data_IF_571607050364
#
_entry.id   IF_571607050364
#
_cell.length_a   1.000
_cell.length_b   1.000
_cell.length_c   1.000
_cell.angle_alpha   90.00
_cell.angle_beta   90.00
_cell.angle_gamma   90.00
#
_symmetry.space_group_name_H-M   'P 1'
#
loop_
_entity.id
_entity.type
_entity.pdbx_description
1 polymer ?
#
# COMPACT_ATOMS: atom_id res chain seq x y z
N UNK A 1 21.56 1.71 28.68
CA UNK A 1 20.81 0.76 28.01
C UNK A 1 19.33 1.18 28.61
N UNK A 2 19.13 2.70 27.54
CA UNK A 2 17.80 3.67 28.61
C UNK A 2 16.66 2.92 28.06
N UNK A 3 15.85 2.58 28.87
CA UNK A 3 14.25 1.86 28.81
C UNK A 3 13.63 3.13 28.17
N UNK A 4 14.05 4.48 28.36
CA UNK A 4 12.50 5.37 28.15
C UNK A 4 13.07 5.65 26.81
N UNK A 5 14.27 5.56 26.19
CA UNK A 5 14.58 5.68 24.91
C UNK A 5 14.10 4.76 23.71
N UNK A 6 13.86 3.44 23.95
CA UNK A 6 13.36 2.75 23.85
C UNK A 6 12.07 2.44 23.19
N UNK A 7 11.67 2.89 24.30
CA UNK A 7 9.62 3.11 24.31
C UNK A 7 9.54 4.41 23.03
N UNK A 8 10.55 5.59 23.38
CA UNK A 8 9.75 6.55 22.37
C UNK A 8 10.42 6.15 20.80
N UNK A 9 11.38 4.87 20.38
CA UNK A 9 12.10 5.25 19.13
C UNK A 9 10.39 4.12 19.10
N UNK A 10 10.06 3.04 19.26
CA UNK A 10 9.10 2.19 19.58
C UNK A 10 7.88 2.83 18.87
N UNK A 11 7.40 3.66 19.76
CA UNK A 11 6.28 4.09 19.24
C UNK A 11 6.53 5.47 18.12
N UNK A 12 7.78 5.67 17.61
CA UNK A 12 7.74 6.57 16.50
C UNK A 12 7.73 5.55 14.97
N UNK A 13 8.37 4.66 15.54
CA UNK A 13 8.44 2.91 14.10
C UNK A 13 6.88 2.84 13.92
N UNK A 14 6.16 2.76 15.16
CA UNK A 14 4.94 2.36 15.18
C UNK A 14 4.14 3.22 14.75
N UNK A 15 4.09 4.63 14.79
CA UNK A 15 3.01 5.35 13.94
C UNK A 15 3.31 5.43 12.67
N UNK A 16 4.60 5.65 12.45
CA UNK A 16 5.31 5.50 10.80
C UNK A 16 5.01 4.46 10.21
N UNK A 17 4.67 3.20 10.50
CA UNK A 17 3.86 2.16 10.04
C UNK A 17 2.34 2.13 10.20
N UNK A 18 1.51 2.52 10.74
CA UNK A 18 0.32 2.98 11.12
C UNK A 18 -0.32 3.55 10.23
N UNK A 19 0.48 4.79 9.84
CA UNK A 19 0.44 5.74 8.64
C UNK A 19 0.75 5.45 7.54
N UNK A 20 1.71 4.42 7.05
CA UNK A 20 1.57 3.91 6.06
C UNK A 20 0.62 3.11 5.18
N UNK A 21 0.10 2.33 6.77
CA UNK A 21 -1.34 1.83 6.30
C UNK A 21 -2.33 2.13 6.41
N UNK A 22 -2.57 3.09 6.79
CA UNK A 22 -3.53 3.90 6.85
C UNK A 22 -3.61 4.74 5.27
N UNK A 23 -2.49 4.89 4.93
CA UNK A 23 -2.81 5.52 3.73
C UNK A 23 -2.87 4.69 2.20
N UNK A 24 -2.07 3.12 2.60
CA UNK A 24 -3.17 2.26 1.86
C UNK A 24 -4.22 1.64 1.28
N UNK A 25 -4.89 1.88 3.29
CA UNK A 25 -6.24 1.37 2.96
C UNK A 25 -6.88 2.61 2.20
N UNK A 26 -6.36 3.65 2.21
CA UNK A 26 -6.77 5.18 1.48
C UNK A 26 -6.98 4.94 -0.17
N UNK A 27 -6.05 4.31 -0.43
CA UNK A 27 -5.97 4.18 -2.05
C UNK A 27 -7.31 3.22 -2.49
N UNK A 28 -7.07 2.14 -1.50
CA UNK A 28 -8.26 1.24 -1.86
C UNK A 28 -9.73 1.69 -1.60
N UNK A 29 -10.10 2.61 -0.14
CA UNK A 29 -11.22 3.26 -0.11
C UNK A 29 -11.54 4.27 -1.65
N UNK A 30 -10.69 4.88 -2.20
CA UNK A 30 -11.08 6.39 -2.97
C UNK A 30 -11.27 5.31 -4.40
N UNK A 31 -10.57 4.36 -4.97
CA UNK A 31 -11.02 3.93 -5.76
C UNK A 31 -12.34 3.22 -5.61
N UNK A 32 -13.02 2.31 -4.84
CA UNK A 32 -14.40 2.02 -4.36
C UNK A 32 -15.28 3.65 -4.96
N UNK A 33 -14.82 4.90 -4.43
CA UNK A 33 -15.47 5.87 -4.35
C UNK A 33 -15.87 6.18 -5.75
N UNK A 34 -14.66 6.19 -6.32
CA UNK A 34 -14.16 6.68 -7.89
C UNK A 34 -15.31 5.74 -8.86
N UNK A 35 -15.03 4.35 -8.40
CA UNK A 35 -16.12 3.70 -9.36
C UNK A 35 -17.33 4.12 -9.76
N UNK A 36 -18.55 4.40 -9.20
CA UNK A 36 -19.63 5.10 -10.23
C UNK A 36 -19.54 6.32 -10.67
N UNK A 37 -18.31 7.00 -10.66
CA UNK A 37 -17.90 7.97 -11.65
C UNK A 37 -17.41 7.80 -13.06
N UNK A 38 -16.63 6.70 -13.31
CA UNK A 38 -16.17 5.62 -13.96
C UNK A 38 -17.29 4.93 -14.78
N UNK A 39 -18.28 4.20 -14.05
CA UNK A 39 -19.16 3.68 -14.57
C UNK A 39 -19.93 4.66 -15.43
N UNK A 40 -20.45 5.73 -14.79
CA UNK A 40 -21.53 6.86 -15.65
C UNK A 40 -20.39 7.10 -16.65
N UNK A 41 -19.05 7.31 -16.76
CA UNK A 41 -18.64 7.69 -17.86
C UNK A 41 -18.05 6.71 -19.17
N UNK A 42 -17.85 5.27 -18.96
CA UNK A 42 -17.53 4.45 -19.47
C UNK A 42 -18.34 3.12 -19.95
N UNK A 43 -19.72 3.22 -19.15
CA UNK A 43 -20.69 2.04 -19.10
C UNK A 43 -19.79 0.61 -19.34
N UNK A 44 -18.63 0.76 -18.01
CA UNK A 44 -18.45 -0.54 -18.68
C UNK A 44 -19.41 -1.84 -17.82
N UNK A 45 -18.91 -3.37 -18.57
CA UNK A 45 -19.67 -4.80 -18.03
C UNK A 45 -19.45 -4.25 -16.62
N UNK A 46 -19.94 -5.19 -15.97
CA UNK A 46 -19.81 -5.54 -14.42
C UNK A 46 -18.91 -6.87 -13.95
N UNK A 47 -18.22 -7.65 -15.30
CA UNK A 47 -17.19 -8.26 -15.56
C UNK A 47 -15.87 -7.16 -15.55
N UNK A 48 -15.90 -6.19 -15.94
CA UNK A 48 -14.67 -5.37 -16.47
C UNK A 48 -14.94 -4.62 -15.37
N UNK A 49 -15.66 -4.13 -14.14
CA UNK A 49 -15.55 -3.27 -13.10
C UNK A 49 -14.55 -4.39 -11.89
N UNK A 50 -15.13 -5.71 -11.90
CA UNK A 50 -14.37 -6.49 -11.45
C UNK A 50 -12.96 -7.04 -11.23
N UNK A 51 -12.79 -7.00 -12.51
CA UNK A 51 -11.20 -6.56 -12.85
C UNK A 51 -10.62 -5.58 -12.41
N UNK A 52 -11.01 -4.44 -12.48
CA UNK A 52 -10.18 -2.93 -12.24
C UNK A 52 -10.43 -3.23 -10.95
N UNK A 53 -11.22 -3.62 -9.86
CA UNK A 53 -11.33 -3.48 -8.50
C UNK A 53 -10.21 -4.74 -8.25
N UNK A 54 -10.27 -5.90 -9.09
CA UNK A 54 -9.68 -6.78 -8.38
C UNK A 54 -7.88 -7.01 -8.85
N UNK A 55 -7.74 -6.19 -10.09
CA UNK A 55 -6.07 -5.71 -10.01
C UNK A 55 -5.39 -5.09 -9.01
N UNK A 56 -5.60 -4.51 -7.90
CA UNK A 56 -5.16 -3.97 -7.08
C UNK A 56 -4.52 -5.22 -6.16
N UNK A 57 -5.43 -5.59 -5.41
CA UNK A 57 -5.10 -6.88 -4.54
C UNK A 57 -4.20 -7.90 -5.39
N UNK A 58 -4.84 -8.48 -6.42
CA UNK A 58 -3.92 -9.07 -7.52
C UNK A 58 -2.41 -8.71 -7.77
N UNK A 59 -2.04 -7.17 -7.90
CA UNK A 59 -0.68 -6.77 -8.15
C UNK A 59 0.01 -6.66 -6.81
N UNK A 60 -0.78 -6.56 -5.32
CA UNK A 60 -0.16 -6.47 -4.67
C UNK A 60 0.17 -7.96 -3.48
N UNK A 61 -0.15 -8.76 -4.10
CA UNK A 61 -0.43 -10.41 -3.48
C UNK A 61 1.04 -10.55 -4.76
N UNK A 62 1.04 -10.80 -6.15
CA UNK A 62 1.90 -10.81 -6.69
C UNK A 62 3.14 -10.10 -6.09
N UNK A 63 3.22 -8.71 -6.11
CA UNK A 63 4.23 -7.95 -5.52
C UNK A 63 4.79 -8.94 -4.18
N UNK A 64 3.99 -9.11 -3.67
CA UNK A 64 4.48 -9.74 -1.90
C UNK A 64 5.01 -10.49 -2.34
N UNK A 65 4.80 -11.45 -3.26
CA UNK A 65 5.31 -12.90 -3.28
C UNK A 65 7.16 -13.13 -4.11
N UNK A 66 7.12 -11.67 -4.74
CA UNK A 66 7.82 -11.07 -5.38
C UNK A 66 9.36 -10.87 -4.60
N UNK A 67 8.36 -9.84 -3.99
CA UNK A 67 9.59 -8.37 -3.49
C UNK A 67 9.65 -9.26 -1.62
N UNK A 68 9.32 -10.12 -1.08
CA UNK A 68 9.41 -10.79 0.43
C UNK A 68 10.67 -11.16 0.19
N UNK A 69 11.30 -11.76 -1.04
CA UNK A 69 12.97 -12.49 -0.69
C UNK A 69 13.80 -11.45 -0.60
N UNK A 70 13.03 -10.57 -1.67
CA UNK A 70 14.43 -9.07 -2.00
C UNK A 70 14.94 -8.31 -0.62
N UNK A 71 12.70 -8.26 0.16
CA UNK A 71 12.98 -7.50 1.46
C UNK A 71 13.75 -7.88 2.51
N UNK A 72 13.81 -9.57 2.55
CA UNK A 72 15.25 -10.20 3.87
C UNK A 72 16.25 -9.90 3.44
N UNK A 73 16.64 -9.69 1.94
CA UNK A 73 18.25 -9.51 1.55
C UNK A 73 18.69 -7.78 1.75
N UNK A 74 17.75 -7.22 1.69
CA UNK A 74 17.94 -5.61 1.67
C UNK A 74 17.31 -4.80 2.65
N UNK A 75 16.73 -5.40 3.72
CA UNK A 75 16.66 -4.80 5.00
C UNK A 75 15.41 -4.00 5.15
N UNK A 76 14.31 -4.27 6.23
CA UNK A 76 13.31 -3.47 5.61
C UNK A 76 13.04 -1.96 5.76
N UNK A 77 13.94 -1.49 6.40
CA UNK A 77 13.36 -0.20 6.84
C UNK A 77 13.99 0.20 5.32
N UNK A 78 15.31 0.22 4.11
CA UNK A 78 15.22 0.30 3.06
C UNK A 78 13.72 0.21 1.80
N UNK A 79 13.19 -1.23 2.07
CA UNK A 79 12.25 -1.39 1.60
C UNK A 79 10.92 -0.41 2.03
N UNK A 80 10.90 -0.23 3.43
CA UNK A 80 9.71 0.90 3.72
C UNK A 80 10.32 2.43 2.80
N UNK A 81 10.99 2.70 2.96
CA UNK A 81 11.50 3.73 1.91
C UNK A 81 11.47 3.80 0.01
N UNK A 82 11.75 2.38 -0.36
CA UNK A 82 11.62 2.45 -1.37
C UNK A 82 9.99 2.25 -1.59
N UNK A 83 9.17 1.84 -1.43
CA UNK A 83 8.19 1.85 -1.75
C UNK A 83 7.27 3.28 -1.49
N UNK A 84 7.33 3.96 -0.40
CA UNK A 84 6.90 5.15 -0.01
C UNK A 84 6.99 5.83 -1.36
N UNK A 85 8.84 6.13 -1.64
CA UNK A 85 8.83 6.96 -2.94
C UNK A 85 8.31 6.47 -4.64
N UNK A 86 8.09 5.10 -4.57
CA UNK A 86 7.31 4.53 -5.66
C UNK A 86 5.87 5.12 -5.80
N UNK A 87 5.49 4.92 -4.35
CA UNK A 87 3.77 5.10 -4.26
C UNK A 87 4.19 6.95 -4.65
N UNK A 88 4.68 7.78 -3.87
CA UNK A 88 5.08 9.33 -4.65
C UNK A 88 5.21 9.29 -5.83
N UNK A 89 5.69 8.82 -6.57
CA UNK A 89 6.63 8.78 -7.93
C UNK A 89 5.07 8.16 -8.88
N UNK A 90 4.40 7.19 -8.25
CA UNK A 90 3.65 6.53 -9.64
C UNK A 90 2.11 7.16 -9.00
N UNK A 91 1.45 7.17 -8.09
CA UNK A 91 0.55 7.40 -7.60
C UNK A 91 -0.32 8.92 -7.87
#
# INVERSE_FOLDING_TARGET
MDVSQDKALLLHVWTVAALGLFIDGYDLYISSVAEPFINALYHPTPFANGIIQAAAPIGAALGALLIGRVADKIGRKSLLIFNLIFFVVIA
#
